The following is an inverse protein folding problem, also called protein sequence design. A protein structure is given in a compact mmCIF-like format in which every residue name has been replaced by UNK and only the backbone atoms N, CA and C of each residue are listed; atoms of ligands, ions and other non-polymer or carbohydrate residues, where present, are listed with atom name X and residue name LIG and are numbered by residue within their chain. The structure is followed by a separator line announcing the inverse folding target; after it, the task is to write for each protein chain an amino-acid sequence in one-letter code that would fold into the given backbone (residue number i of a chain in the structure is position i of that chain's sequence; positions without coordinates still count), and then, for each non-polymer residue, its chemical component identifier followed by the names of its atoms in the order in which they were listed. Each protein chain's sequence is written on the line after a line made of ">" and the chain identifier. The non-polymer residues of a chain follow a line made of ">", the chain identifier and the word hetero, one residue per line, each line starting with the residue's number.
data_IF_774421129101
#
_entry.id   IF_774421129101
#
_cell.length_a   1.000
_cell.length_b   1.000
_cell.length_c   1.000
_cell.angle_alpha   90.00
_cell.angle_beta   90.00
_cell.angle_gamma   90.00
#
_symmetry.space_group_name_H-M   'P 1'
#
loop_
_entity.id
_entity.type
_entity.pdbx_description
1 polymer ?
#
# COMPACT_ATOMS: atom_id res chain seq x y z
N UNK A 1 32.00 6.08 33.87
CA UNK A 1 30.61 6.79 33.27
C UNK A 1 30.64 5.90 31.80
N UNK A 2 29.37 4.67 32.13
CA UNK A 2 29.26 3.62 31.10
C UNK A 2 28.04 4.46 30.38
N UNK A 3 28.71 5.08 29.56
CA UNK A 3 27.70 5.79 28.43
C UNK A 3 26.79 4.53 28.01
N UNK A 4 25.56 4.21 28.37
CA UNK A 4 24.39 3.24 27.98
C UNK A 4 23.84 4.14 26.55
N UNK A 5 24.50 3.94 25.70
CA UNK A 5 23.84 4.34 24.17
C UNK A 5 22.78 3.71 24.03
N UNK A 6 21.57 3.63 24.10
CA UNK A 6 20.31 3.13 23.66
C UNK A 6 20.61 2.80 21.99
N UNK A 7 20.84 1.57 21.70
CA UNK A 7 21.22 1.56 20.47
C UNK A 7 19.91 1.18 20.04
N UNK A 8 18.93 2.05 19.30
CA UNK A 8 17.90 2.27 18.68
C UNK A 8 17.97 1.52 16.95
N UNK A 9 17.65 0.33 17.28
CA UNK A 9 17.46 -0.08 15.56
C UNK A 9 16.46 0.43 14.81
N UNK A 10 16.87 1.15 13.79
CA UNK A 10 16.22 1.50 12.58
C UNK A 10 15.18 1.14 12.13
N UNK A 11 14.00 2.04 11.82
CA UNK A 11 13.02 1.81 11.27
C UNK A 11 12.64 1.99 10.04
N UNK A 12 12.66 1.45 9.10
CA UNK A 12 12.97 1.82 7.28
C UNK A 12 11.73 2.04 6.55
N UNK A 13 11.78 3.12 6.06
CA UNK A 13 10.09 3.10 5.32
C UNK A 13 10.82 3.63 3.92
N UNK A 14 10.81 2.73 2.80
CA UNK A 14 10.58 3.36 1.56
C UNK A 14 9.27 3.55 0.95
N UNK A 15 9.13 4.93 0.56
CA UNK A 15 8.09 5.41 -0.23
C UNK A 15 8.54 5.46 -1.59
N UNK A 16 7.79 4.71 -3.20
CA UNK A 16 7.73 5.20 -3.91
C UNK A 16 6.39 6.01 -4.68
N UNK A 17 6.69 7.22 -5.65
CA UNK A 17 5.42 8.09 -5.80
C UNK A 17 5.94 7.94 -7.38
N UNK A 18 5.06 8.68 -8.31
CA UNK A 18 5.18 8.94 -9.53
C UNK A 18 6.34 10.17 -9.34
N UNK A 19 5.67 10.94 -8.87
CA UNK A 19 6.03 12.45 -9.03
C UNK A 19 6.87 13.21 -7.50
N UNK A 20 7.77 14.27 -7.84
CA UNK A 20 8.54 14.93 -6.77
C UNK A 20 7.34 15.47 -5.75
N UNK A 21 6.42 16.48 -6.38
CA UNK A 21 5.37 17.25 -6.22
C UNK A 21 4.95 16.77 -4.46
N UNK A 22 4.71 15.33 -4.03
CA UNK A 22 4.21 14.84 -3.09
C UNK A 22 5.68 14.55 -2.13
N UNK A 23 6.81 14.84 -2.33
CA UNK A 23 8.24 14.92 -1.62
C UNK A 23 8.19 15.85 -0.55
N UNK A 24 8.02 17.17 -0.77
CA UNK A 24 8.09 18.22 -0.18
C UNK A 24 7.33 18.32 1.19
N UNK A 25 5.80 18.15 0.80
CA UNK A 25 5.19 17.28 2.23
C UNK A 25 5.37 16.87 2.91
N UNK A 26 5.61 15.33 2.16
CA UNK A 26 6.07 14.23 3.08
C UNK A 26 7.48 14.89 3.65
N UNK A 27 8.58 14.88 3.68
CA UNK A 27 9.78 15.87 4.15
C UNK A 27 9.34 15.90 5.22
N UNK A 28 8.58 17.38 5.46
CA UNK A 28 7.91 18.62 6.36
C UNK A 28 7.04 17.30 7.27
N UNK A 29 6.70 16.63 6.94
CA UNK A 29 5.71 15.67 8.16
C UNK A 29 6.68 14.50 8.59
N UNK A 30 8.18 14.15 8.21
CA UNK A 30 8.98 13.61 8.43
C UNK A 30 9.96 14.45 9.64
N UNK A 31 10.54 15.48 9.16
CA UNK A 31 10.70 16.43 10.08
C UNK A 31 9.54 16.19 11.53
N UNK A 32 8.47 16.61 11.83
CA UNK A 32 7.94 16.71 12.89
C UNK A 32 8.02 14.67 13.10
N UNK A 33 7.52 14.15 12.50
CA UNK A 33 7.67 12.56 12.66
C UNK A 33 9.05 11.76 13.64
N UNK A 34 10.02 12.24 13.10
CA UNK A 34 11.56 12.07 13.49
C UNK A 34 11.75 12.36 14.91
N UNK A 35 11.00 13.84 15.48
CA UNK A 35 11.36 14.08 16.55
C UNK A 35 10.38 12.81 17.95
N UNK A 36 9.52 12.84 17.59
CA UNK A 36 8.49 11.53 18.56
C UNK A 36 8.73 10.17 17.99
N UNK A 37 9.89 9.47 16.94
CA UNK A 37 10.16 8.69 16.80
C UNK A 37 11.66 8.62 16.24
N UNK A 38 12.88 9.14 17.09
CA UNK A 38 14.17 9.19 16.66
C UNK A 38 14.48 8.01 15.74
N UNK A 39 14.24 6.45 15.97
CA UNK A 39 14.64 5.61 15.04
C UNK A 39 13.86 5.39 13.68
N UNK A 40 13.20 6.30 13.45
CA UNK A 40 12.42 6.48 11.84
C UNK A 40 13.67 6.95 10.65
N UNK A 41 13.57 5.78 9.90
CA UNK A 41 14.46 6.42 8.51
C UNK A 41 13.26 6.41 7.63
N UNK A 42 13.21 7.38 6.46
CA UNK A 42 12.26 7.32 5.19
C UNK A 42 13.02 8.01 4.56
N UNK A 43 12.62 6.79 3.36
CA UNK A 43 13.12 7.72 2.01
C UNK A 43 12.12 7.38 0.67
N UNK A 44 12.10 8.76 -0.23
CA UNK A 44 11.14 9.15 -0.93
C UNK A 44 11.81 9.17 -2.46
N UNK A 45 11.30 8.66 -3.31
CA UNK A 45 11.68 8.17 -4.96
C UNK A 45 10.61 8.63 -5.65
N UNK A 46 10.77 9.42 -6.67
CA UNK A 46 10.09 10.11 -7.55
C UNK A 46 10.66 8.92 -9.36
N UNK A 47 9.38 7.93 -9.09
CA UNK A 47 9.68 7.38 -10.73
C UNK A 47 9.79 8.53 -12.03
N UNK A 48 8.89 9.01 -11.92
CA UNK A 48 9.52 10.27 -13.45
C UNK A 48 10.63 10.63 -13.73
N UNK A 49 11.75 9.88 -12.64
CA UNK A 49 13.04 10.48 -12.83
C UNK A 49 14.00 9.68 -13.47
N UNK A 50 13.60 8.24 -13.30
CA UNK A 50 14.43 7.33 -13.20
C UNK A 50 15.07 7.00 -14.76
N UNK A 51 14.07 7.55 -16.09
CA UNK A 51 13.98 7.23 -17.28
C UNK A 51 15.28 8.45 -17.67
N UNK A 52 15.61 9.68 -16.90
CA UNK A 52 16.71 10.46 -17.11
C UNK A 52 17.69 9.96 -16.25
N UNK A 53 17.42 9.38 -14.65
CA UNK A 53 18.61 9.15 -13.90
C UNK A 53 18.35 7.70 -13.04
N UNK A 54 19.30 6.56 -14.41
CA UNK A 54 19.05 5.68 -13.58
C UNK A 54 19.32 5.30 -12.53
N UNK A 55 20.27 6.08 -11.93
CA UNK A 55 20.91 5.76 -11.00
C UNK A 55 20.06 6.21 -9.70
N UNK A 56 18.95 7.16 -9.33
CA UNK A 56 17.93 7.18 -8.69
C UNK A 56 16.84 5.68 -8.65
N UNK A 57 16.64 4.92 -9.45
CA UNK A 57 15.94 3.73 -9.32
C UNK A 57 17.00 2.93 -8.79
N UNK A 58 18.49 2.99 -9.11
CA UNK A 58 18.87 1.59 -8.07
C UNK A 58 19.06 2.36 -6.52
N UNK A 59 19.36 3.58 -5.86
CA UNK A 59 19.03 4.14 -4.93
C UNK A 59 17.54 3.19 -4.24
N UNK A 60 16.28 3.57 -4.67
CA UNK A 60 15.05 3.44 -4.43
C UNK A 60 15.14 1.56 -4.47
N UNK A 61 15.76 1.09 -5.06
CA UNK A 61 15.54 -0.62 -5.50
C UNK A 61 16.32 -0.83 -4.26
N UNK A 62 17.38 -0.16 -3.92
CA UNK A 62 18.50 -0.81 -2.74
C UNK A 62 17.56 -0.39 -1.66
N UNK A 63 16.97 1.03 -1.03
CA UNK A 63 15.90 1.11 -0.24
C UNK A 63 14.89 0.30 0.25
N UNK A 64 14.07 -0.15 -1.16
CA UNK A 64 13.25 -1.07 -1.09
C UNK A 64 13.98 -2.71 -0.16
N UNK A 65 15.20 -2.74 -0.60
CA UNK A 65 15.35 -4.55 -0.32
C UNK A 65 15.98 -4.03 1.19
N UNK A 66 16.05 -3.06 2.07
CA UNK A 66 16.36 -2.86 3.45
C UNK A 66 15.24 -2.38 4.10
N UNK A 67 13.79 -1.91 3.27
CA UNK A 67 12.76 -1.60 3.96
C UNK A 67 12.26 -2.47 5.11
N UNK A 68 11.61 -2.10 5.89
CA UNK A 68 10.79 -2.49 7.01
C UNK A 68 8.95 -2.40 6.50
N UNK A 69 8.78 -1.22 6.03
CA UNK A 69 7.81 -0.74 5.54
C UNK A 69 7.92 -0.10 3.98
N UNK A 70 6.98 -0.61 3.19
CA UNK A 70 7.22 -0.12 1.49
C UNK A 70 6.07 0.59 1.14
N UNK A 71 5.71 1.74 0.61
CA UNK A 71 4.92 2.33 0.57
C UNK A 71 4.69 2.62 -1.56
N UNK A 72 3.80 2.27 -1.84
CA UNK A 72 3.53 2.31 -3.60
C UNK A 72 2.45 3.16 -3.71
N UNK A 73 2.91 4.43 -4.15
CA UNK A 73 1.61 5.49 -4.64
C UNK A 73 1.88 6.28 -6.36
N UNK A 74 0.74 6.16 -6.11
CA UNK A 74 0.36 6.53 -8.25
C UNK A 74 1.39 6.19 -8.98
N UNK A 75 1.46 4.77 -9.08
CA UNK A 75 2.39 4.28 -9.86
C UNK A 75 1.06 3.21 -11.11
N UNK A 76 1.39 4.16 -12.21
CA UNK A 76 0.15 3.24 -13.25
C UNK A 76 1.03 2.83 -14.78
N UNK A 77 2.44 3.88 -14.85
CA UNK A 77 2.99 3.42 -15.87
C UNK A 77 3.51 2.23 -15.95
N UNK A 78 3.64 1.20 -17.08
CA UNK A 78 3.96 -0.13 -17.34
C UNK A 78 5.84 0.00 -16.93
N UNK A 79 6.37 1.46 -17.47
CA UNK A 79 7.83 2.07 -17.14
C UNK A 79 8.81 1.85 -15.97
N UNK A 80 7.35 2.33 -15.22
CA UNK A 80 7.58 2.01 -13.56
C UNK A 80 7.02 0.66 -13.02
N UNK A 81 6.02 0.22 -12.95
CA UNK A 81 5.63 -1.01 -12.54
C UNK A 81 6.05 -2.09 -12.95
N UNK A 82 7.01 -2.46 -13.96
CA UNK A 82 7.71 -3.48 -14.41
C UNK A 82 9.30 -3.33 -13.99
N UNK A 83 9.64 -2.54 -14.00
CA UNK A 83 11.47 -2.63 -12.99
C UNK A 83 11.01 -2.88 -11.67
N UNK A 84 10.12 -2.31 -10.89
CA UNK A 84 9.66 -2.24 -9.68
C UNK A 84 9.06 -3.43 -9.26
N UNK A 85 7.83 -3.79 -10.01
CA UNK A 85 7.53 -5.26 -8.83
C UNK A 85 8.21 -6.39 -8.57
N UNK A 86 9.19 -6.58 -9.48
CA UNK A 86 9.99 -7.61 -8.93
C UNK A 86 10.89 -7.99 -7.78
N UNK A 87 10.83 -6.45 -7.44
CA UNK A 87 11.86 -5.50 -6.47
C UNK A 87 10.97 -5.94 -5.21
N UNK A 88 10.12 -5.32 -5.02
CA UNK A 88 8.55 -5.55 -4.04
C UNK A 88 8.34 -6.50 -3.77
N UNK A 89 8.04 -7.80 -4.91
CA UNK A 89 7.18 -8.89 -4.87
C UNK A 89 8.91 -9.55 -4.06
N UNK A 90 10.07 -9.84 -4.18
CA UNK A 90 11.46 -10.35 -3.86
C UNK A 90 11.06 -10.25 -2.26
N UNK A 91 10.82 -8.49 -1.88
CA UNK A 91 10.91 -8.01 -0.18
C UNK A 91 9.85 -8.57 0.73
N UNK A 92 8.54 -8.45 -0.23
CA UNK A 92 7.44 -8.63 0.26
C UNK A 92 7.37 -9.33 1.85
N UNK A 93 7.34 -10.58 1.61
CA UNK A 93 7.40 -11.45 2.59
C UNK A 93 8.45 -11.46 3.82
N UNK A 94 9.36 -10.70 3.74
CA UNK A 94 10.74 -10.51 4.72
C UNK A 94 10.53 -9.07 5.40
N UNK A 95 9.46 -8.36 4.55
CA UNK A 95 9.25 -7.01 5.66
C UNK A 95 8.00 -7.03 6.22
N UNK A 96 7.98 -5.93 7.19
CA UNK A 96 6.37 -5.72 8.62
C UNK A 96 5.44 -5.64 6.95
N UNK A 97 4.93 -4.96 5.98
CA UNK A 97 4.15 -3.95 5.79
C UNK A 97 4.57 -3.68 4.21
N UNK A 98 3.86 -4.19 3.16
CA UNK A 98 3.60 -3.32 1.92
C UNK A 98 2.12 -2.99 1.50
N UNK A 99 2.47 -1.24 1.03
CA UNK A 99 1.01 -0.76 0.75
C UNK A 99 0.87 -0.51 -0.66
N UNK A 100 0.39 -0.85 -1.42
CA UNK A 100 0.28 0.03 -2.40
C UNK A 100 -1.24 0.92 -2.94
N UNK A 101 -1.17 2.03 -3.34
CA UNK A 101 -2.01 2.97 -2.77
C UNK A 101 -1.96 3.88 -4.29
N UNK A 102 -3.51 3.47 -5.40
CA UNK A 102 -3.75 3.95 -6.36
C UNK A 102 -2.71 3.81 -7.37
N UNK A 103 -2.22 2.28 -7.46
CA UNK A 103 -1.41 2.48 -8.01
C UNK A 103 -2.06 0.96 -9.56
N UNK A 104 -0.90 0.71 -10.61
CA UNK A 104 -1.35 -0.73 -11.16
C UNK A 104 -1.82 -1.75 -10.10
N UNK A 105 -2.60 -2.79 -10.86
CA UNK A 105 -3.26 -3.67 -9.84
C UNK A 105 -1.94 -4.62 -9.37
N UNK A 106 -1.38 -4.95 -10.35
CA UNK A 106 -0.30 -5.83 -9.83
C UNK A 106 0.55 -5.18 -8.06
N UNK A 107 1.01 -3.72 -8.64
CA UNK A 107 1.27 -3.52 -7.10
C UNK A 107 0.83 -3.73 -5.89
N UNK A 108 -0.79 -2.80 -6.02
CA UNK A 108 -2.22 -3.55 -5.29
C UNK A 108 -1.89 -4.72 -4.79
N UNK A 109 -1.92 -5.83 -5.42
CA UNK A 109 -2.24 -7.24 -5.46
C UNK A 109 -1.03 -7.23 -4.20
N UNK A 110 0.18 -6.63 -4.08
CA UNK A 110 1.37 -6.68 -3.13
C UNK A 110 1.18 -6.33 -1.92
N UNK A 111 -0.19 -5.87 -1.76
CA UNK A 111 -0.43 -5.26 -0.22
C UNK A 111 -0.44 -6.02 0.60
N UNK A 112 -0.14 -5.97 1.87
CA UNK A 112 0.10 -6.90 2.67
C UNK A 112 0.38 -5.94 4.00
N UNK A 113 -0.55 -5.79 4.85
CA UNK A 113 -0.50 -4.94 6.09
C UNK A 113 -1.15 -5.90 7.51
N UNK A 114 -0.40 -6.61 8.27
CA UNK A 114 -0.66 -7.54 9.67
C UNK A 114 -1.63 -8.70 8.45
N UNK A 115 -3.07 -8.53 9.26
CA UNK A 115 -4.24 -9.56 8.90
C UNK A 115 -4.59 -9.52 7.19
N UNK A 116 -4.21 -8.33 6.83
CA UNK A 116 -4.38 -8.02 5.75
C UNK A 116 -3.70 -8.61 4.35
N UNK A 117 -3.87 -9.29 3.62
CA UNK A 117 -3.27 -9.86 2.55
C UNK A 117 -4.01 -9.88 1.38
N UNK A 118 -3.67 -8.97 0.38
CA UNK A 118 -4.49 -9.19 -1.07
C UNK A 118 -4.05 -10.30 -2.09
N UNK A 119 -2.91 -10.58 -1.98
CA UNK A 119 -2.12 -11.77 -2.96
C UNK A 119 -2.81 -13.17 -2.61
N UNK A 120 -3.33 -13.36 -0.88
CA UNK A 120 -4.23 -14.33 -0.69
C UNK A 120 -5.09 -15.07 -1.31
N UNK A 121 -5.73 -16.16 -1.46
CA UNK A 121 -6.38 -16.55 -2.16
C UNK A 121 -7.60 -16.31 -1.36
N UNK A 122 -8.71 -15.56 -2.20
CA UNK A 122 -9.88 -15.03 -1.48
C UNK A 122 -10.50 -15.67 -0.25
N UNK A 123 -10.35 -15.34 0.63
CA UNK A 123 -10.87 -16.12 1.92
C UNK A 123 -12.60 -15.93 2.04
N UNK A 124 -13.20 -16.89 2.26
CA UNK A 124 -14.56 -17.02 1.94
C UNK A 124 -15.56 -16.07 2.04
N UNK A 125 -15.07 -14.76 2.90
CA UNK A 125 -16.08 -13.55 2.64
C UNK A 125 -15.62 -12.77 1.90
N UNK A 126 -14.84 -12.50 1.03
CA UNK A 126 -14.53 -12.07 0.11
C UNK A 126 -15.20 -12.34 -1.42
N UNK A 127 -15.15 -14.18 -1.36
CA UNK A 127 -15.19 -14.44 -2.04
C UNK A 127 -17.06 -14.61 -2.38
N UNK A 128 -17.71 -14.89 -0.81
CA UNK A 128 -19.23 -14.24 -1.41
C UNK A 128 -19.65 -12.81 -1.42
N UNK A 129 -18.86 -11.65 -1.11
CA UNK A 129 -19.11 -10.36 -1.57
C UNK A 129 -19.28 -10.41 -3.05
N UNK A 130 -17.88 -10.92 -3.28
CA UNK A 130 -17.75 -11.25 -5.15
C UNK A 130 -18.93 -11.77 -5.88
N UNK A 131 -19.55 -13.13 -4.95
CA UNK A 131 -20.90 -13.60 -5.49
C UNK A 131 -21.80 -12.38 -5.53
N UNK A 132 -22.05 -12.16 -4.12
CA UNK A 132 -23.22 -11.06 -4.23
C UNK A 132 -23.66 -9.89 -5.13
N UNK A 133 -22.10 -9.76 -5.58
CA UNK A 133 -21.73 -8.66 -6.73
C UNK A 133 -21.91 -8.94 -8.03
N UNK A 134 -22.44 -10.27 -7.76
CA UNK A 134 -22.35 -10.64 -9.41
C UNK A 134 -21.51 -10.52 -10.66
N UNK A 135 -21.71 -11.84 -11.40
CA UNK A 135 -20.21 -11.63 -12.53
C UNK A 135 -21.04 -10.72 -13.57
N UNK A 136 -21.00 -8.94 -13.09
CA UNK A 136 -21.24 -7.93 -14.35
C UNK A 136 -20.51 -8.48 -15.39
N UNK A 137 -20.90 -9.09 -16.95
CA UNK A 137 -20.70 -8.38 -18.07
C UNK A 137 -20.68 -7.16 -17.94
N UNK A 138 -19.65 -6.43 -19.24
CA UNK A 138 -20.69 -4.81 -19.36
C UNK A 138 -21.43 -4.33 -19.72
N UNK A 139 -22.68 -5.06 -19.51
CA UNK A 139 -24.05 -4.12 -19.54
C UNK A 139 -24.07 -2.93 -18.63
N UNK A 140 -24.64 -2.16 -20.12
CA UNK A 140 -25.47 -0.62 -19.82
C UNK A 140 -26.95 -0.70 -19.03
N UNK A 141 -26.60 -1.63 -17.91
CA UNK A 141 -27.79 -1.21 -17.50
C UNK A 141 -27.69 -0.35 -16.08
N UNK A 142 -27.84 0.58 -16.02
CA UNK A 142 -28.77 1.28 -14.70
C UNK A 142 -28.44 1.64 -13.45
N UNK A 143 -27.74 2.84 -13.39
CA UNK A 143 -27.26 3.29 -11.93
C UNK A 143 -28.22 2.82 -11.08
N UNK A 144 -29.67 2.85 -11.16
CA UNK A 144 -30.93 2.07 -10.62
C UNK A 144 -30.84 1.17 -9.79
N UNK A 145 -30.53 -0.15 -10.20
CA UNK A 145 -29.70 -1.40 -9.95
C UNK A 145 -29.29 -1.12 -8.23
N UNK A 146 -27.91 -0.64 -9.18
CA UNK A 146 -26.63 -0.46 -7.90
C UNK A 146 -27.20 0.36 -6.87
N UNK A 147 -28.06 1.43 -7.04
CA UNK A 147 -28.33 2.10 -5.81
C UNK A 147 -29.15 1.51 -5.05
N UNK A 148 -30.07 0.43 -5.68
CA UNK A 148 -31.12 -0.26 -4.74
C UNK A 148 -30.70 -1.54 -4.28
N UNK A 149 -29.13 -1.73 -4.93
CA UNK A 149 -28.08 -2.96 -4.16
C UNK A 149 -27.93 -2.25 -2.38
N UNK A 150 -27.29 -1.16 -2.40
CA UNK A 150 -26.83 -0.06 -1.85
C UNK A 150 -27.53 -0.06 -0.93
N UNK A 151 -29.19 0.41 -1.24
CA UNK A 151 -29.99 0.28 -0.07
C UNK A 151 -30.52 -0.70 1.05
N UNK A 152 -29.69 -1.89 0.47
CA UNK A 152 -30.04 -3.66 1.04
C UNK A 152 -28.52 -3.53 1.87
N UNK A 153 -27.42 -2.90 1.62
CA UNK A 153 -26.14 -3.20 2.43
C UNK A 153 -26.64 -3.75 4.14
N UNK A 154 -27.63 -2.21 4.33
CA UNK A 154 -27.41 -2.15 6.48
C UNK A 154 -28.34 -3.23 6.84
N UNK A 155 -29.14 -3.99 5.95
CA UNK A 155 -29.88 -4.95 6.20
C UNK A 155 -29.30 -6.42 6.44
N UNK A 156 -27.98 -6.37 5.45
CA UNK A 156 -27.69 -7.43 5.11
C UNK A 156 -26.32 -7.76 6.65
N UNK A 157 -25.64 -6.23 7.02
CA UNK A 157 -24.70 -6.42 7.78
C UNK A 157 -25.29 -6.79 9.07
N UNK A 158 -26.75 -6.87 9.15
CA UNK A 158 -27.53 -6.76 10.81
C UNK A 158 -27.28 -8.73 11.06
N UNK A 159 -26.79 -9.33 10.07
CA UNK A 159 -26.66 -10.66 10.22
C UNK A 159 -25.48 -10.79 10.23
N UNK A 160 -24.20 -10.58 10.00
CA UNK A 160 -22.87 -10.63 9.87
C UNK A 160 -22.43 -10.77 11.52
N UNK A 161 -22.02 -11.73 12.45
CA UNK A 161 -22.10 -12.03 13.88
C UNK A 161 -20.54 -11.67 14.03
N UNK A 162 -20.01 -10.57 14.41
CA UNK A 162 -18.98 -10.58 15.41
C UNK A 162 -18.34 -9.22 14.62
N UNK A 163 -17.79 -8.15 14.90
CA UNK A 163 -17.17 -7.20 14.60
C UNK A 163 -17.42 -5.88 13.81
N UNK A 164 -18.96 -5.76 13.37
CA UNK A 164 -19.28 -4.91 12.55
C UNK A 164 -19.81 -3.64 13.99
N UNK A 165 -19.54 -3.98 14.91
CA UNK A 165 -20.32 -3.05 16.10
C UNK A 165 -19.82 -1.73 16.35
N UNK A 166 -18.39 -2.10 16.25
CA UNK A 166 -16.81 -0.78 17.36
C UNK A 166 -17.16 0.26 15.92
N UNK A 167 -17.80 0.48 15.28
CA UNK A 167 -17.84 1.73 14.26
C UNK A 167 -19.53 2.28 14.10
N UNK A 168 -19.23 2.78 15.87
CA UNK A 168 -20.41 4.45 15.85
C UNK A 168 -19.17 5.35 16.25
#
# INVERSE_FOLDING_TARGET
>A
MRDNAVHITPYRIAIVTLDSHNARPCERALENMCVDYPGLEVDIFAAATWSDNPSEFAKAKQAIEQADLIVANLLFLEEHVKPLLPVIEARRDDCDAVVGIICDAALVKQTRMGSLDMHAPESGTMALLKRLRGSSKPSTETGEKKMRMLRRLPKILKYIPGKAQDLR
#
